data_IF_388895392759
#
_entry.id   IF_388895392759
#
_cell.length_a   1.000
_cell.length_b   1.000
_cell.length_c   1.000
_cell.angle_alpha   90.00
_cell.angle_beta   90.00
_cell.angle_gamma   90.00
#
_symmetry.space_group_name_H-M   'P 1'
#
loop_
_entity.id
_entity.type
_entity.pdbx_description
1 polymer ?
#
# COMPACT_ATOMS: atom_id res chain seq x y z
N UNK A 1 -6.48 13.98 3.40
CA UNK A 1 -5.75 12.76 2.36
C UNK A 1 -4.93 13.50 2.09
N UNK A 2 -3.31 12.80 1.55
CA UNK A 2 -2.46 13.43 1.00
C UNK A 2 -2.09 13.45 -0.19
N UNK A 3 -2.63 14.57 -0.66
CA UNK A 3 -2.68 14.97 -2.37
C UNK A 3 -1.67 15.40 -3.01
N UNK A 4 -0.71 14.37 -3.25
CA UNK A 4 0.48 14.67 -3.94
C UNK A 4 0.39 14.97 -5.66
N UNK A 5 0.76 16.16 -6.35
CA UNK A 5 0.63 16.67 -7.60
C UNK A 5 0.68 15.22 -8.43
N UNK A 6 1.71 14.31 -8.17
CA UNK A 6 2.03 13.47 -8.99
C UNK A 6 1.21 11.73 -9.24
N UNK A 7 -0.18 12.14 -7.87
CA UNK A 7 -1.01 11.38 -7.62
C UNK A 7 -1.81 10.33 -9.46
N UNK A 8 -1.97 11.56 -9.90
CA UNK A 8 -2.30 11.52 -11.16
C UNK A 8 -2.06 10.37 -12.45
N UNK A 9 -0.95 10.69 -11.94
CA UNK A 9 -0.18 9.46 -13.26
C UNK A 9 -0.36 8.29 -12.72
N UNK A 10 -0.98 8.28 -11.93
CA UNK A 10 -1.02 6.26 -11.62
C UNK A 10 -2.22 5.77 -11.70
N UNK A 11 -3.19 7.08 -12.22
CA UNK A 11 -4.21 6.39 -12.43
C UNK A 11 -4.60 5.33 -14.21
N UNK A 12 -5.39 4.43 -13.91
CA UNK A 12 -5.31 3.42 -14.93
C UNK A 12 -4.48 2.54 -14.81
N UNK A 13 -2.93 2.94 -14.27
CA UNK A 13 -1.55 2.50 -14.27
C UNK A 13 -1.69 0.86 -13.45
N UNK A 14 -0.50 0.05 -13.68
CA UNK A 14 -0.62 -1.08 -13.01
C UNK A 14 -0.20 -1.04 -11.79
N UNK A 15 -1.17 -1.66 -10.56
CA UNK A 15 -0.82 -2.31 -9.50
C UNK A 15 -0.62 -3.84 -8.80
N UNK A 16 0.89 -3.66 -8.34
CA UNK A 16 0.96 -4.98 -7.60
C UNK A 16 0.81 -5.25 -5.99
N UNK A 17 0.02 -5.60 -5.00
CA UNK A 17 0.00 -5.85 -4.52
C UNK A 17 0.46 -6.99 -3.44
N UNK A 18 0.90 -7.38 -2.00
CA UNK A 18 1.31 -8.56 -1.81
C UNK A 18 1.26 -7.96 -0.47
N UNK A 19 0.77 -9.05 0.83
CA UNK A 19 0.80 -9.63 2.18
C UNK A 19 1.95 -10.03 2.56
N UNK A 20 2.72 -9.49 3.56
CA UNK A 20 3.62 -10.13 4.62
C UNK A 20 3.48 -10.53 5.31
N UNK A 21 3.70 -11.80 5.69
CA UNK A 21 3.47 -12.77 6.99
C UNK A 21 4.12 -12.12 8.16
N UNK A 22 3.39 -12.02 9.35
CA UNK A 22 4.02 -11.88 10.71
C UNK A 22 5.61 -12.82 10.95
N UNK A 23 6.29 -13.97 10.12
CA UNK A 23 6.99 -14.71 10.02
C UNK A 23 7.91 -14.48 8.94
N UNK A 24 7.73 -13.22 8.07
CA UNK A 24 8.59 -13.18 6.61
C UNK A 24 9.63 -11.77 7.13
N UNK A 25 10.20 -11.41 6.09
CA UNK A 25 11.39 -10.79 6.23
C UNK A 25 10.66 -9.07 6.34
N UNK A 26 10.77 -8.37 7.78
CA UNK A 26 10.16 -7.48 8.37
C UNK A 26 11.28 -5.68 7.75
N UNK A 27 11.75 -6.03 6.67
CA UNK A 27 12.91 -5.17 6.24
C UNK A 27 12.34 -4.60 4.60
N UNK A 28 12.76 -3.14 4.35
CA UNK A 28 12.25 -2.74 3.11
C UNK A 28 13.38 -2.30 2.17
N UNK A 29 13.22 -3.36 0.95
CA UNK A 29 13.94 -2.73 -0.18
C UNK A 29 13.60 -1.80 -1.24
N UNK A 30 14.20 -0.66 -2.06
CA UNK A 30 13.53 -0.21 -2.75
C UNK A 30 13.19 -1.60 -4.20
N UNK A 31 11.94 -1.19 -4.83
CA UNK A 31 11.99 -2.07 -5.59
C UNK A 31 12.46 -2.10 -7.04
N UNK A 32 13.17 -0.97 -7.19
CA UNK A 32 13.85 -0.41 -8.37
C UNK A 32 14.68 0.30 -7.97
N UNK A 33 15.90 0.27 -9.19
CA UNK A 33 17.34 0.76 -9.07
C UNK A 33 16.66 2.37 -9.85
N UNK A 34 16.77 3.87 -8.86
CA UNK A 34 16.26 4.92 -9.20
C UNK A 34 16.69 6.39 -8.35
N UNK A 35 16.47 7.31 -8.86
CA UNK A 35 16.22 8.30 -7.77
C UNK A 35 14.97 8.46 -7.02
N UNK A 36 15.23 8.44 -5.76
CA UNK A 36 14.28 9.13 -4.62
C UNK A 36 13.65 10.67 -4.87
N UNK A 37 12.63 10.41 -5.28
CA UNK A 37 11.58 11.99 -5.71
C UNK A 37 11.05 12.32 -4.37
N UNK A 38 10.30 11.49 -3.85
CA UNK A 38 9.90 11.82 -2.79
C UNK A 38 9.33 10.70 -1.85
N UNK A 39 9.34 11.01 -0.38
CA UNK A 39 9.28 9.97 0.76
C UNK A 39 8.23 11.13 1.59
N UNK A 40 6.98 10.34 2.01
CA UNK A 40 5.62 10.78 3.41
C UNK A 40 5.17 9.97 4.25
N UNK A 41 5.34 10.01 5.42
CA UNK A 41 4.38 9.29 6.22
C UNK A 41 2.95 9.51 6.46
N UNK A 42 2.00 8.89 6.05
CA UNK A 42 0.62 9.50 5.97
C UNK A 42 0.15 8.71 7.62
N UNK A 43 0.09 9.43 8.53
CA UNK A 43 -1.27 9.38 9.66
C UNK A 43 -2.49 8.51 9.54
N UNK A 44 -2.66 6.90 9.75
CA UNK A 44 -3.56 6.53 9.58
C UNK A 44 -3.87 5.58 11.23
N UNK A 45 -5.00 4.69 11.20
CA UNK A 45 -5.24 3.65 11.90
C UNK A 45 -4.64 2.74 12.23
N UNK A 46 -4.58 2.56 13.70
CA UNK A 46 -3.83 1.30 13.91
C UNK A 46 -4.48 -0.25 14.22
N UNK A 47 -5.51 -0.59 14.10
CA UNK A 47 -6.71 -1.00 14.36
C UNK A 47 -7.93 -0.52 13.42
N UNK A 48 -8.22 -1.30 12.18
CA UNK A 48 -9.76 -1.01 11.78
C UNK A 48 -9.84 -2.04 10.75
N UNK A 49 -10.96 -2.68 10.55
CA UNK A 49 -11.46 -3.31 10.03
C UNK A 49 -12.62 -3.64 9.50
N UNK A 50 -13.17 -3.45 7.85
CA UNK A 50 -14.35 -2.70 7.01
C UNK A 50 -15.46 -3.73 7.12
N UNK A 51 -16.21 -3.44 7.70
CA UNK A 51 -17.56 -4.20 7.27
C UNK A 51 -18.20 -5.32 5.87
N UNK A 52 -17.38 -4.47 5.33
CA UNK A 52 -17.54 -4.95 3.59
C UNK A 52 -17.22 -6.56 3.25
N UNK A 53 -15.72 -6.66 4.07
CA UNK A 53 -15.28 -8.44 4.49
C UNK A 53 -14.83 -8.86 6.01
N UNK A 54 -15.61 -8.15 6.68
CA UNK A 54 -15.44 -8.43 8.59
C UNK A 54 -17.00 -9.16 8.57
N UNK A 55 -16.93 -9.61 10.09
CA UNK A 55 -18.05 -9.91 10.46
C UNK A 55 -19.40 -10.21 10.10
N UNK A 56 -20.09 -8.89 9.35
CA UNK A 56 -21.47 -8.82 9.03
C UNK A 56 -21.08 -9.20 7.51
N UNK A 57 -20.12 -9.84 6.89
CA UNK A 57 -19.95 -10.49 5.59
C UNK A 57 -20.76 -11.57 5.10
N UNK A 58 -21.72 -11.59 4.05
CA UNK A 58 -22.63 -13.01 4.69
C UNK A 58 -21.63 -14.51 3.90
N UNK A 59 -20.34 -14.21 3.34
CA UNK A 59 -19.43 -15.46 3.55
C UNK A 59 -18.54 -15.88 5.01
N UNK A 60 -19.01 -14.90 5.62
CA UNK A 60 -18.34 -14.92 7.40
C UNK A 60 -16.99 -13.75 6.99
N UNK A 61 -16.21 -13.62 8.23
CA UNK A 61 -14.70 -12.70 8.44
C UNK A 61 -13.76 -13.35 7.33
N UNK A 62 -12.68 -12.11 6.96
CA UNK A 62 -11.20 -12.77 6.50
C UNK A 62 -10.45 -13.24 7.37
N UNK A 63 -10.55 -14.87 7.43
CA UNK A 63 -10.00 -15.68 7.95
C UNK A 63 -8.34 -15.16 8.22
N UNK A 64 -7.83 -13.99 7.50
CA UNK A 64 -6.34 -13.98 7.48
C UNK A 64 -6.43 -12.64 8.45
N UNK A 65 -7.99 -11.87 8.32
CA UNK A 65 -7.90 -10.38 8.59
C UNK A 65 -7.42 -9.70 7.06
N UNK A 66 -6.60 -9.34 6.85
CA UNK A 66 -6.14 -8.41 5.86
C UNK A 66 -6.28 -8.90 4.28
N UNK A 67 -6.33 -10.63 3.83
CA UNK A 67 -6.56 -10.93 2.22
C UNK A 67 -7.36 -9.95 1.24
N UNK A 68 -8.75 -10.32 1.95
CA UNK A 68 -9.54 -9.11 0.96
C UNK A 68 -9.79 -8.02 1.36
N UNK A 69 -8.88 -7.15 2.09
CA UNK A 69 -9.27 -6.09 2.79
C UNK A 69 -7.79 -5.50 2.91
N UNK A 70 -6.88 -5.80 2.21
CA UNK A 70 -6.11 -5.21 1.47
C UNK A 70 -6.05 -3.33 0.61
N UNK A 71 -7.20 -3.44 -0.19
CA UNK A 71 -7.25 -2.20 -0.32
C UNK A 71 -7.36 -0.87 0.51
N UNK A 72 -8.93 -1.47 1.42
CA UNK A 72 -9.10 -0.76 2.46
C UNK A 72 -7.99 -0.39 3.58
N UNK A 73 -7.38 -1.31 4.07
CA UNK A 73 -6.08 -1.69 4.56
C UNK A 73 -5.24 -0.47 4.26
N UNK A 74 -4.62 -0.48 3.25
CA UNK A 74 -3.70 0.64 2.15
C UNK A 74 -4.33 2.13 2.40
N UNK A 75 -5.63 2.59 2.29
CA UNK A 75 -5.90 3.41 2.63
C UNK A 75 -6.28 3.92 3.76
N UNK A 76 -6.80 3.08 4.83
CA UNK A 76 -7.14 3.74 6.22
C UNK A 76 -5.70 3.89 7.39
N UNK A 77 -5.00 2.61 6.95
CA UNK A 77 -4.20 2.19 7.93
C UNK A 77 -2.76 3.58 8.02
N UNK A 78 -1.86 3.60 8.75
CA UNK A 78 -1.06 4.38 8.72
C UNK A 78 0.17 3.98 7.97
N UNK A 79 0.57 4.70 6.85
CA UNK A 79 1.68 4.27 5.76
C UNK A 79 2.51 5.40 5.26
N UNK A 80 3.49 4.58 4.52
CA UNK A 80 4.91 5.24 3.90
C UNK A 80 4.51 5.18 2.72
N UNK A 81 4.66 6.44 1.78
CA UNK A 81 4.50 6.55 0.61
C UNK A 81 6.24 7.03 -0.05
N UNK A 82 6.61 6.46 -1.06
CA UNK A 82 7.83 6.59 -2.15
C UNK A 82 8.08 6.71 -3.43
N UNK A 83 8.34 7.93 -3.70
CA UNK A 83 8.31 7.96 -5.11
C UNK A 83 9.58 8.28 -5.74
N UNK A 84 9.77 6.91 -6.88
CA UNK A 84 11.16 6.73 -7.32
C UNK A 84 11.23 6.76 -8.69
N UNK A 85 12.00 7.76 -8.79
CA UNK A 85 12.36 7.80 -10.35
C UNK A 85 13.35 6.69 -10.90
N UNK A 86 12.53 5.94 -12.10
CA UNK A 86 13.52 4.36 -12.44
C UNK A 86 14.43 5.12 -13.36
N UNK A 87 15.59 3.93 -13.37
CA UNK A 87 16.96 4.13 -14.40
C UNK A 87 16.05 2.99 -15.48
N UNK A 88 15.23 2.94 -15.29
CA UNK A 88 15.03 1.62 -16.60
C UNK A 88 13.32 2.07 -17.42
N UNK A 89 12.80 1.75 -18.01
CA UNK A 89 11.63 2.31 -18.86
C UNK A 89 10.65 2.09 -17.95
N UNK A 90 10.60 1.86 -16.68
CA UNK A 90 9.49 1.42 -15.90
C UNK A 90 8.92 2.82 -15.59
N UNK A 91 9.40 4.16 -15.45
CA UNK A 91 9.07 5.33 -15.35
C UNK A 91 9.02 6.06 -13.89
N UNK A 92 8.27 6.57 -13.55
CA UNK A 92 8.16 6.80 -12.19
C UNK A 92 7.30 5.48 -11.00
N UNK A 93 7.84 4.98 -10.41
CA UNK A 93 7.15 3.56 -9.24
C UNK A 93 7.09 4.77 -7.96
N UNK A 94 5.78 3.84 -7.88
CA UNK A 94 5.03 4.38 -6.45
C UNK A 94 5.13 2.87 -5.62
N UNK A 95 6.25 3.00 -4.00
CA UNK A 95 5.89 2.18 -3.32
C UNK A 95 5.46 2.46 -2.24
N UNK A 96 4.33 1.81 -1.43
CA UNK A 96 3.07 2.49 -0.45
C UNK A 96 3.71 1.07 0.55
N UNK A 97 4.10 1.08 1.62
CA UNK A 97 3.99 0.97 2.58
C UNK A 97 3.13 0.81 4.22
N UNK A 98 2.30 -0.12 4.37
CA UNK A 98 1.41 -0.77 5.58
C UNK A 98 1.70 -0.54 6.70
N UNK A 99 0.97 -0.16 7.52
CA UNK A 99 1.67 -0.51 9.00
C UNK A 99 0.84 -0.67 10.05
#
# INVERSE_FOLDING_TARGET
>A
MSNHQEASKFVGEMVYQTFLSVISYHRWNSPVKGKALYTSAVDGTYISEPTITGLTHPDGADSAAPDQSQGYITNAATRTIFLVDAEIALGMVCAIYVF
#
